data_IF_182214051429
#
_entry.id   IF_182214051429
#
_cell.length_a   1.000
_cell.length_b   1.000
_cell.length_c   1.000
_cell.angle_alpha   90.00
_cell.angle_beta   90.00
_cell.angle_gamma   90.00
#
_symmetry.space_group_name_H-M   'P 1'
#
loop_
_entity.id
_entity.type
_entity.pdbx_description
1 polymer ?
#
# COMPACT_ATOMS: atom_id res chain seq x y z
N UNK A 1 -5.44 -25.02 -10.11
CA UNK A 1 -3.91 -25.03 -9.48
C UNK A 1 -3.02 -23.63 -9.39
N UNK A 2 -4.01 -22.08 -9.94
CA UNK A 2 -3.00 -20.99 -9.21
C UNK A 2 -3.09 -20.52 -7.95
N UNK A 3 -4.34 -21.17 -6.77
CA UNK A 3 -4.36 -20.88 -5.35
C UNK A 3 -3.20 -21.96 -4.85
N UNK A 4 -2.67 -22.66 -5.90
CA UNK A 4 -1.52 -23.46 -4.70
C UNK A 4 -0.06 -22.97 -5.12
N UNK A 5 -0.06 -22.64 -6.40
CA UNK A 5 0.98 -21.32 -6.86
C UNK A 5 1.43 -19.97 -5.37
N UNK A 6 0.13 -19.60 -5.47
CA UNK A 6 0.00 -18.29 -4.57
C UNK A 6 0.16 -18.92 -3.07
N UNK A 7 -0.54 -20.09 -2.67
CA UNK A 7 0.37 -20.57 -1.10
C UNK A 7 1.64 -21.15 -1.07
N UNK A 8 2.94 -21.63 -2.24
CA UNK A 8 3.39 -21.81 -2.45
C UNK A 8 4.58 -20.05 -2.22
N UNK A 9 4.02 -19.57 -2.68
CA UNK A 9 4.56 -18.33 -2.54
C UNK A 9 4.44 -17.62 -1.55
N UNK A 10 3.32 -18.09 -0.65
CA UNK A 10 2.78 -17.50 0.84
C UNK A 10 3.86 -18.19 1.62
N UNK A 11 4.07 -19.48 1.40
CA UNK A 11 5.22 -20.38 2.18
C UNK A 11 6.68 -19.90 2.57
N UNK A 12 7.15 -19.19 1.22
CA UNK A 12 8.30 -18.20 1.51
C UNK A 12 7.99 -17.22 2.33
N UNK A 13 7.30 -17.11 3.22
CA UNK A 13 6.71 -16.17 3.97
C UNK A 13 8.36 -15.38 4.75
N UNK A 14 9.89 -15.86 4.37
CA UNK A 14 11.09 -15.42 4.75
C UNK A 14 11.88 -14.71 3.58
N UNK A 15 10.76 -14.05 2.49
CA UNK A 15 11.66 -13.96 0.80
C UNK A 15 12.20 -12.31 1.52
N UNK A 16 13.70 -12.96 1.57
CA UNK A 16 14.15 -10.91 1.97
C UNK A 16 13.87 -10.70 0.94
N UNK A 17 13.49 -9.21 1.04
CA UNK A 17 12.90 -7.84 0.33
C UNK A 17 13.23 -7.64 -1.56
N UNK A 18 14.67 -7.97 -1.38
CA UNK A 18 15.18 -8.05 -2.74
C UNK A 18 14.78 -9.18 -3.53
N UNK A 19 14.13 -10.45 -3.44
CA UNK A 19 13.70 -11.65 -3.63
C UNK A 19 11.95 -11.76 -3.85
N UNK A 20 11.32 -10.88 -3.24
CA UNK A 20 10.14 -10.26 -3.12
C UNK A 20 9.77 -9.53 -4.35
N UNK A 21 10.86 -8.55 -4.12
CA UNK A 21 10.42 -7.54 -5.40
C UNK A 21 11.05 -8.65 -6.93
N UNK A 22 12.05 -8.68 -7.25
CA UNK A 22 12.35 -9.72 -8.20
C UNK A 22 11.25 -10.44 -8.72
N UNK A 23 10.60 -11.11 -7.64
CA UNK A 23 8.94 -12.23 -8.13
C UNK A 23 8.35 -10.81 -8.78
N UNK A 24 7.54 -9.94 -7.77
CA UNK A 24 6.87 -8.91 -8.59
C UNK A 24 6.49 -8.42 -9.91
N UNK A 25 8.14 -8.10 -10.09
CA UNK A 25 8.78 -7.54 -11.49
C UNK A 25 8.41 -8.61 -12.68
N UNK A 26 8.78 -9.73 -11.90
CA UNK A 26 8.59 -11.31 -13.17
C UNK A 26 7.38 -11.09 -13.08
N UNK A 27 6.13 -11.41 -12.10
CA UNK A 27 4.57 -11.49 -12.73
C UNK A 27 4.30 -10.66 -13.53
N UNK A 28 3.32 -12.10 -14.59
CA UNK A 28 2.57 -11.23 -15.84
C UNK A 28 1.53 -10.18 -14.63
N UNK A 29 0.89 -8.89 -15.51
CA UNK A 29 0.23 -8.00 -15.37
C UNK A 29 -1.16 -8.31 -14.20
N UNK A 30 -1.68 -9.34 -14.82
CA UNK A 30 -3.12 -10.00 -13.96
C UNK A 30 -2.74 -10.59 -13.00
N UNK A 31 -1.30 -11.82 -12.64
CA UNK A 31 -0.68 -12.80 -11.81
C UNK A 31 -0.32 -11.60 -10.68
N UNK A 32 0.55 -10.46 -10.86
CA UNK A 32 0.81 -9.63 -10.14
C UNK A 32 -0.15 -8.78 -9.05
N UNK A 33 -1.58 -8.19 -9.77
CA UNK A 33 -2.80 -7.44 -9.63
C UNK A 33 -3.30 -8.52 -8.62
N UNK A 34 -3.66 -9.87 -8.80
CA UNK A 34 -4.14 -10.93 -7.54
C UNK A 34 -2.97 -10.74 -6.32
N UNK A 35 -2.14 -11.25 -6.64
CA UNK A 35 -0.84 -11.10 -5.56
C UNK A 35 -0.49 -10.51 -4.85
N UNK A 36 -0.98 -8.85 -5.57
CA UNK A 36 -0.74 -7.33 -4.61
C UNK A 36 -2.00 -7.51 -3.54
N UNK A 37 -2.88 -7.61 -4.09
CA UNK A 37 -3.85 -7.67 -3.30
C UNK A 37 -4.22 -8.67 -2.31
N UNK A 38 -4.13 -9.76 -2.83
CA UNK A 38 -3.81 -10.64 -1.82
C UNK A 38 -3.15 -10.34 -0.52
N UNK A 39 -1.80 -9.76 -0.98
CA UNK A 39 -1.34 -9.71 0.34
C UNK A 39 -1.70 -8.51 1.24
N UNK A 40 -1.97 -7.87 1.06
CA UNK A 40 -2.96 -6.50 0.90
C UNK A 40 -4.10 -6.52 2.16
N UNK A 41 -5.06 -7.57 1.47
CA UNK A 41 -5.95 -8.24 2.33
C UNK A 41 -5.59 -9.00 3.86
N UNK A 42 -4.87 -10.01 3.36
CA UNK A 42 -4.51 -10.59 4.04
C UNK A 42 -3.87 -10.70 5.69
N UNK A 43 -4.44 -10.39 7.04
CA UNK A 43 -4.23 -10.28 7.98
C UNK A 43 -3.27 -10.63 9.00
N UNK A 44 -2.63 -11.77 8.20
CA UNK A 44 -1.42 -12.28 8.85
C UNK A 44 0.00 -11.73 7.97
N UNK A 45 -0.30 -10.64 7.51
CA UNK A 45 0.44 -10.59 5.85
C UNK A 45 1.70 -9.27 6.60
N UNK A 46 1.26 -8.49 7.99
CA UNK A 46 1.51 -7.21 8.24
C UNK A 46 3.23 -6.69 7.55
N UNK A 47 4.41 -7.36 7.72
CA UNK A 47 5.71 -7.05 7.01
C UNK A 47 5.39 -7.26 5.59
N UNK A 48 4.89 -8.13 5.01
CA UNK A 48 4.41 -8.20 3.36
C UNK A 48 3.98 -7.06 2.94
N UNK A 49 3.04 -6.32 3.57
CA UNK A 49 2.10 -5.01 3.53
C UNK A 49 3.07 -3.83 3.42
N UNK A 50 4.02 -3.84 4.32
CA UNK A 50 4.90 -3.26 4.35
C UNK A 50 5.54 -2.95 3.17
N UNK A 51 5.95 -4.10 2.68
CA UNK A 51 7.22 -4.73 1.70
C UNK A 51 6.61 -3.86 0.15
N UNK A 52 5.20 -4.37 0.01
CA UNK A 52 4.39 -4.32 -0.76
C UNK A 52 4.05 -2.89 -0.98
N UNK A 53 3.75 -1.81 -0.14
CA UNK A 53 3.35 -0.84 -0.43
C UNK A 53 4.78 0.26 -0.23
N UNK A 54 5.69 0.03 -0.22
CA UNK A 54 7.03 0.69 -0.23
C UNK A 54 7.18 0.30 -1.53
N UNK A 55 6.84 -1.08 -2.03
CA UNK A 55 7.16 -0.95 -3.67
C UNK A 55 6.58 -0.78 -4.55
N UNK A 56 5.00 -0.47 -4.18
CA UNK A 56 4.06 0.61 -5.14
C UNK A 56 4.46 1.81 -5.31
N UNK A 57 5.05 2.27 -4.05
CA UNK A 57 5.82 3.75 -3.91
C UNK A 57 7.08 4.34 -5.15
N UNK A 58 8.04 2.80 -5.58
CA UNK A 58 8.55 2.84 -6.21
C UNK A 58 8.17 2.72 -7.92
N UNK A 59 7.20 1.78 -7.65
CA UNK A 59 6.67 1.01 -9.38
C UNK A 59 5.28 0.88 -9.48
N UNK A 60 4.39 1.91 -9.84
CA UNK A 60 2.97 1.59 -9.92
C UNK A 60 2.59 0.35 -10.41
N UNK A 61 2.01 -0.31 -9.46
CA UNK A 61 1.65 -1.49 -10.13
C UNK A 61 -0.21 -1.48 -10.24
N UNK A 62 -1.04 -2.61 -10.87
CA UNK A 62 -2.27 -2.18 -10.36
C UNK A 62 -2.82 -3.01 -9.28
N UNK A 63 -3.62 -2.30 -8.32
CA UNK A 63 -4.36 -3.26 -6.81
C UNK A 63 -5.50 -1.92 -6.91
N UNK A 64 -6.70 -3.14 -6.37
CA UNK A 64 -7.77 -2.83 -5.65
C UNK A 64 -7.07 -1.10 -4.76
N UNK A 65 -7.86 -0.42 -5.35
CA UNK A 65 -7.80 0.95 -4.34
C UNK A 65 -8.88 1.29 -2.90
N UNK A 66 -9.41 -0.04 -2.76
CA UNK A 66 -10.52 0.41 -1.86
C UNK A 66 -9.66 -0.55 -0.41
N UNK A 67 -8.68 -1.50 -1.11
CA UNK A 67 -7.67 -2.24 -0.21
C UNK A 67 -6.69 -1.25 -0.04
N UNK A 68 -6.49 -0.76 -0.45
CA UNK A 68 -5.32 0.48 -0.17
C UNK A 68 -5.71 1.53 0.81
N UNK A 69 -7.22 1.91 0.99
CA UNK A 69 -7.95 2.96 1.35
C UNK A 69 -8.15 2.50 2.84
N UNK A 70 -8.68 1.00 2.81
CA UNK A 70 -8.70 0.02 4.52
C UNK A 70 -7.75 0.47 4.97
N UNK A 71 -6.41 0.64 4.24
CA UNK A 71 -5.10 0.15 4.74
C UNK A 71 -4.77 1.80 5.79
N UNK A 72 -5.79 2.39 5.58
CA UNK A 72 -5.41 3.69 6.26
C UNK A 72 -6.04 4.52 7.56
N UNK A 73 -6.92 2.63 8.11
CA UNK A 73 -7.11 2.65 8.77
C UNK A 73 -6.32 2.83 10.15
N UNK A 74 -6.07 3.89 11.36
CA UNK A 74 -5.48 4.50 12.29
C UNK A 74 -5.87 3.41 13.32
N UNK A 75 -6.76 2.63 13.29
CA UNK A 75 -7.24 1.53 14.00
C UNK A 75 -6.62 0.21 13.70
N UNK A 76 -6.43 0.09 12.25
CA UNK A 76 -5.38 -1.27 12.34
C UNK A 76 -4.26 -1.51 13.72
N UNK A 77 -4.49 -2.63 14.11
CA UNK A 77 -3.73 -3.43 15.34
C UNK A 77 -2.37 -3.49 15.11
N UNK A 78 -1.67 -3.01 14.09
CA UNK A 78 -0.43 -2.62 13.48
C UNK A 78 0.89 -1.92 14.82
N UNK A 79 0.85 -2.10 15.52
CA UNK A 79 1.32 -2.05 16.49
C UNK A 79 3.11 -1.93 16.33
N UNK A 80 3.61 -0.91 15.69
CA UNK A 80 4.92 -0.34 15.35
C UNK A 80 5.06 -0.38 13.89
N UNK A 81 3.91 -0.89 12.77
CA UNK A 81 4.45 -0.15 11.37
C UNK A 81 3.90 0.58 10.51
N UNK A 82 4.09 1.16 9.90
CA UNK A 82 3.63 2.38 9.23
C UNK A 82 2.74 2.67 8.27
N UNK A 83 1.79 1.23 8.28
CA UNK A 83 0.88 0.70 7.26
C UNK A 83 0.12 1.36 6.60
N UNK A 84 -0.53 2.77 7.94
CA UNK A 84 -1.27 3.95 7.53
C UNK A 84 -1.17 4.77 6.68
N UNK A 85 0.23 5.15 7.27
CA UNK A 85 1.23 6.52 6.54
C UNK A 85 1.80 5.71 5.62
N UNK A 86 1.97 4.75 5.55
CA UNK A 86 2.32 3.88 3.83
C UNK A 86 1.59 4.20 2.94
N UNK A 87 0.37 3.75 3.48
CA UNK A 87 -1.01 3.45 2.62
C UNK A 87 -1.47 5.23 1.73
N UNK A 88 -1.67 5.90 3.38
CA UNK A 88 -2.24 7.42 2.37
C UNK A 88 -0.65 8.14 1.22
N UNK A 89 0.35 7.46 1.59
CA UNK A 89 1.28 8.27 0.65
C UNK A 89 1.88 7.41 -0.72
N UNK A 90 0.98 6.37 -1.01
CA UNK A 90 1.03 5.27 -1.85
C UNK A 90 -0.12 5.61 -2.95
N UNK A 91 -1.34 5.84 -2.41
CA UNK A 91 -2.80 6.59 -2.83
C UNK A 91 -2.31 8.17 -3.54
N UNK A 92 -1.41 8.86 -2.66
CA UNK A 92 -1.27 9.92 -2.62
C UNK A 92 -0.24 10.74 -4.11
N UNK A 93 0.81 9.55 -3.70
CA UNK A 93 1.55 9.69 -5.56
C UNK A 93 1.45 8.41 -6.42
N UNK A 94 0.76 7.65 -6.30
CA UNK A 94 0.53 6.61 -7.48
C UNK A 94 -0.73 6.68 -7.66
N UNK A 95 -1.82 7.00 -6.82
CA UNK A 95 -3.42 6.86 -7.53
C UNK A 95 -3.98 8.26 -6.68
N UNK A 96 -3.39 9.19 -7.06
CA UNK A 96 -3.80 10.48 -6.87
C UNK A 96 -4.98 10.86 -7.44
N UNK A 97 -5.30 9.98 -8.22
CA UNK A 97 -6.81 10.44 -8.58
C UNK A 97 -7.99 9.46 -7.78
N UNK A 98 -7.93 9.14 -6.91
CA UNK A 98 -8.78 7.97 -5.80
C UNK A 98 -8.13 9.05 -3.80
N UNK A 99 -7.57 10.61 -3.99
CA UNK A 99 -7.35 10.98 -3.15
C UNK A 99 -8.94 11.54 -2.65
N UNK A 100 -9.52 11.90 -3.45
CA UNK A 100 -11.06 12.31 -2.69
C UNK A 100 -12.18 10.95 -1.82
N UNK A 101 -11.92 10.02 -2.65
CA UNK A 101 -12.63 9.05 -2.48
C UNK A 101 -11.90 8.63 -0.75
N UNK A 102 -10.29 8.79 -0.48
CA UNK A 102 -10.05 8.50 0.65
C UNK A 102 -10.29 9.21 1.82
N UNK A 103 -10.30 10.55 0.98
CA UNK A 103 -11.07 11.99 1.89
C UNK A 103 -12.68 11.17 2.43
N UNK A 104 -13.44 10.54 1.31
CA UNK A 104 -14.42 11.06 1.68
C UNK A 104 -15.40 9.62 2.40
N UNK A 105 -14.28 8.58 2.62
CA UNK A 105 -14.21 7.36 3.35
C UNK A 105 -14.43 7.70 4.48
N UNK A 106 -13.29 8.40 4.80
CA UNK A 106 -13.02 8.76 6.58
C UNK A 106 -13.87 9.75 6.96
N UNK A 107 -14.16 10.77 6.35
CA UNK A 107 -15.19 12.05 6.32
C UNK A 107 -15.94 12.03 7.60
N UNK A 108 -16.78 11.06 8.29
CA UNK A 108 -17.56 11.08 9.84
C UNK A 108 -16.88 10.23 10.95
N UNK A 109 -15.40 9.49 10.48
CA UNK A 109 -14.36 9.63 11.10
C UNK A 109 -13.24 10.25 11.77
N UNK A 110 -14.02 11.36 12.35
CA UNK A 110 -13.25 12.37 13.07
C UNK A 110 -11.52 12.36 13.33
N UNK A 111 -11.62 11.18 13.62
CA UNK A 111 -10.27 11.28 13.94
C UNK A 111 -8.74 10.81 12.97
N UNK A 112 -9.78 9.65 12.30
CA UNK A 112 -9.13 8.89 10.88
C UNK A 112 -8.85 10.14 9.88
N UNK A 113 -10.17 11.54 9.95
CA UNK A 113 -9.88 12.53 8.88
C UNK A 113 -8.62 12.93 8.95
N UNK A 114 -8.48 13.43 10.18
CA UNK A 114 -7.45 14.14 10.90
C UNK A 114 -6.56 14.02 10.71
N UNK A 115 -6.06 12.67 11.12
CA UNK A 115 -4.54 11.84 10.80
C UNK A 115 -4.44 11.96 9.28
N UNK A 116 -5.09 11.44 8.30
CA UNK A 116 -5.28 11.44 6.93
C UNK A 116 -4.79 12.95 6.34
N UNK A 117 -5.61 13.65 7.12
CA UNK A 117 -4.79 14.98 6.80
C UNK A 117 -3.91 16.02 6.64
N UNK A 118 -3.90 15.43 7.90
CA UNK A 118 -2.55 15.62 8.83
C UNK A 118 -1.37 15.29 7.75
N UNK A 119 -1.29 14.26 7.71
CA UNK A 119 -0.42 13.20 7.11
C UNK A 119 -0.05 13.63 5.23
N UNK A 120 -1.61 14.13 4.46
CA UNK A 120 -1.57 14.45 3.22
C UNK A 120 -0.61 15.88 3.65
N UNK A 121 -0.71 17.09 4.15
CA UNK A 121 -0.06 18.08 4.38
C UNK A 121 1.40 18.21 4.66
N UNK A 122 1.97 17.11 5.43
CA UNK A 122 3.30 16.63 5.83
C UNK A 122 3.81 16.40 4.24
N UNK A 123 3.19 15.23 3.41
CA UNK A 123 3.99 15.45 2.03
C UNK A 123 3.75 16.47 1.19
N UNK A 124 2.62 17.13 1.26
CA UNK A 124 2.59 18.09 0.45
C UNK A 124 4.27 18.82 1.13
N UNK A 125 4.36 19.47 1.97
CA UNK A 125 5.16 20.54 2.46
C UNK A 125 6.56 19.99 1.89
N UNK A 126 6.73 18.47 2.35
CA UNK A 126 8.10 17.67 1.73
C UNK A 126 8.30 17.96 0.25
N UNK A 127 7.05 17.50 -0.50
CA UNK A 127 7.41 17.74 -1.78
C UNK A 127 7.70 19.27 -2.91
N UNK A 128 7.09 20.10 -1.75
CA UNK A 128 7.24 21.95 -2.23
C UNK A 128 9.19 21.65 -1.85
N UNK A 129 9.37 21.28 -0.94
CA UNK A 129 11.11 21.52 -0.61
C UNK A 129 12.07 20.98 -1.68
N UNK A 130 11.78 19.34 -1.84
CA UNK A 130 12.16 18.79 -2.60
C UNK A 130 11.52 17.92 -4.05
N UNK A 131 11.12 18.69 -5.04
CA UNK A 131 10.59 18.13 -6.02
C UNK A 131 10.33 16.35 -5.82
N UNK A 132 8.73 16.26 -5.93
CA UNK A 132 8.82 14.82 -5.82
C UNK A 132 8.78 14.52 -7.30
N UNK A 133 10.05 14.02 -7.45
CA UNK A 133 10.31 13.76 -8.76
C UNK A 133 9.47 12.28 -9.39
N UNK A 134 8.27 12.91 -10.46
CA UNK A 134 7.92 12.14 -11.57
C UNK A 134 9.14 10.89 -12.03
N UNK A 135 9.15 10.15 -11.72
CA UNK A 135 9.88 9.18 -12.31
C UNK A 135 8.76 8.60 -13.27
#
# INVERSE_FOLDING_TARGET
MINLLLFVLVQGIHLHKPVFNGLLEWLPAEARYKYVNFILEGDKFQHLKVVTLERLLVKKYGVDVQVLIALCDRTSNTLGEPLPQLAVRVIYQNYHDHLDDLLDFYKSDKLSDQAIKSQIKRIEKHCLVTPCKSI
#
